data_IF_826570297653
#
_entry.id   IF_826570297653
#
_cell.length_a   1.000
_cell.length_b   1.000
_cell.length_c   1.000
_cell.angle_alpha   90.00
_cell.angle_beta   90.00
_cell.angle_gamma   90.00
#
_symmetry.space_group_name_H-M   'P 1'
#
loop_
_entity.id
_entity.type
_entity.pdbx_description
1 polymer ?
#
# COMPACT_ATOMS: atom_id res chain seq x y z
N UNK A 1 -16.72 -3.10 12.50
CA UNK A 1 -15.19 -2.42 11.76
C UNK A 1 -15.32 -2.50 10.55
N UNK A 2 -14.70 -1.34 9.97
CA UNK A 2 -14.96 -0.59 8.50
C UNK A 2 -13.86 -0.91 7.75
N UNK A 3 -14.02 -1.74 6.74
CA UNK A 3 -12.61 -1.55 6.03
C UNK A 3 -12.57 -0.51 4.58
N UNK A 4 -11.60 0.08 4.37
CA UNK A 4 -11.05 1.05 3.68
C UNK A 4 -10.04 0.22 2.23
N UNK A 5 -11.21 -0.04 1.26
CA UNK A 5 -10.54 -0.66 -0.08
C UNK A 5 -10.83 0.54 -0.77
N UNK A 6 -10.12 0.13 -2.25
CA UNK A 6 -9.63 0.97 -3.47
C UNK A 6 -8.57 0.56 -3.86
N UNK A 7 -8.23 0.56 -4.88
CA UNK A 7 -6.99 0.36 -5.99
C UNK A 7 -5.89 0.53 -5.01
N UNK A 8 -4.56 0.24 -5.38
CA UNK A 8 -2.91 0.69 -5.45
C UNK A 8 -3.00 2.13 -6.24
N UNK A 9 -2.26 2.76 -4.70
CA UNK A 9 -1.92 4.45 -5.52
C UNK A 9 -3.39 5.15 -4.36
N UNK A 10 -4.44 4.76 -3.82
CA UNK A 10 -5.63 5.18 -3.44
C UNK A 10 -5.37 5.82 -1.84
N UNK A 11 -3.79 6.12 -1.61
CA UNK A 11 -3.78 6.76 -0.44
C UNK A 11 -4.99 6.02 1.25
N UNK A 12 -4.82 4.96 1.18
CA UNK A 12 -6.09 4.09 1.60
C UNK A 12 -5.39 4.45 3.38
N UNK A 13 -3.77 4.03 3.79
CA UNK A 13 -2.84 4.70 5.17
C UNK A 13 -3.12 5.95 5.31
N UNK A 14 -3.00 7.24 4.04
CA UNK A 14 -3.50 8.48 4.60
C UNK A 14 -4.85 8.56 5.12
N UNK A 15 -5.92 7.95 4.51
CA UNK A 15 -7.58 7.79 5.30
C UNK A 15 -6.95 7.65 6.72
N UNK A 16 -6.73 6.15 7.20
CA UNK A 16 -7.09 6.13 8.42
C UNK A 16 -5.89 6.59 9.28
N UNK A 17 -4.91 7.15 8.97
CA UNK A 17 -4.63 8.20 9.87
C UNK A 17 -4.42 9.36 10.26
N UNK A 18 -6.02 9.47 9.15
CA UNK A 18 -6.79 10.65 9.80
C UNK A 18 -8.33 10.47 10.95
N UNK A 19 -8.10 9.36 11.09
CA UNK A 19 -9.31 9.03 12.13
C UNK A 19 -8.82 8.69 13.08
N UNK A 20 -9.78 9.36 14.48
CA UNK A 20 -8.86 8.63 15.46
C UNK A 20 -9.45 7.13 16.18
N UNK A 21 -10.05 6.26 15.08
CA UNK A 21 -10.23 4.94 15.17
C UNK A 21 -9.91 4.31 14.12
N UNK A 22 -8.60 4.94 13.40
CA UNK A 22 -7.76 3.95 12.40
C UNK A 22 -6.57 3.19 12.85
N UNK A 23 -6.45 1.92 12.16
CA UNK A 23 -5.52 1.08 12.69
C UNK A 23 -4.54 0.63 11.93
N UNK A 24 -3.69 1.19 11.34
CA UNK A 24 -2.20 1.27 10.30
C UNK A 24 -1.86 0.44 10.77
N UNK A 25 -2.08 -1.31 9.78
CA UNK A 25 -1.42 -2.56 10.11
C UNK A 25 -0.16 -2.66 9.60
N UNK A 26 0.33 -1.85 8.13
CA UNK A 26 1.53 -1.82 7.78
C UNK A 26 2.48 -0.67 9.17
N UNK A 27 2.24 -0.08 9.40
CA UNK A 27 2.72 0.73 10.76
C UNK A 27 3.19 -0.29 11.69
N UNK A 28 2.21 -0.96 12.00
CA UNK A 28 2.83 -1.73 13.26
C UNK A 28 3.87 -3.04 12.61
N UNK A 29 3.28 -3.51 11.15
CA UNK A 29 4.58 -3.98 10.57
C UNK A 29 5.85 -4.13 10.11
N UNK A 30 6.14 -2.37 10.33
CA UNK A 30 7.04 -1.91 9.49
C UNK A 30 7.04 -2.33 8.45
N UNK A 31 5.98 -2.17 7.49
CA UNK A 31 6.39 -2.52 5.78
C UNK A 31 5.18 -2.40 5.66
N UNK A 32 4.97 -1.73 4.07
CA UNK A 32 3.35 -1.95 3.48
C UNK A 32 3.21 -2.97 2.44
N UNK A 33 1.97 -3.16 2.67
CA UNK A 33 1.34 -4.26 1.33
C UNK A 33 1.46 -5.15 0.30
N UNK A 34 2.76 -3.89 0.00
CA UNK A 34 2.91 -4.08 -1.55
C UNK A 34 4.44 -4.48 -1.66
N UNK A 35 4.39 -5.49 -2.76
CA UNK A 35 5.66 -6.18 -3.72
C UNK A 35 6.86 -4.82 -3.41
N UNK A 36 7.00 -3.47 -3.61
CA UNK A 36 7.54 -2.18 -3.19
C UNK A 36 7.99 -1.62 -1.55
N UNK A 37 7.03 -2.37 -0.76
CA UNK A 37 6.72 -2.40 0.59
C UNK A 37 7.77 -2.44 1.83
N UNK A 38 8.65 -2.97 1.25
CA UNK A 38 10.46 -2.85 1.95
C UNK A 38 11.03 -1.63 2.53
N UNK A 39 11.17 -1.33 3.80
CA UNK A 39 12.02 -0.22 4.35
C UNK A 39 12.86 -0.37 4.51
N UNK A 40 13.82 0.48 5.04
CA UNK A 40 15.07 0.33 5.63
C UNK A 40 15.33 0.02 6.61
N UNK A 41 13.82 0.12 7.67
CA UNK A 41 14.18 -0.41 9.42
C UNK A 41 13.70 -1.62 8.99
N UNK A 42 13.86 -2.74 9.80
CA UNK A 42 13.59 -3.81 9.93
C UNK A 42 12.21 -4.34 10.29
N UNK A 43 11.75 -5.36 9.20
CA UNK A 43 10.34 -5.65 9.77
C UNK A 43 10.07 -5.95 10.89
N UNK A 44 8.74 -5.75 11.61
CA UNK A 44 8.55 -5.97 13.04
C UNK A 44 8.30 -7.80 13.35
N UNK A 45 8.88 -8.54 14.25
CA UNK A 45 9.01 -9.75 14.29
C UNK A 45 7.22 -10.09 14.69
N UNK A 46 6.34 -11.33 14.66
CA UNK A 46 5.27 -11.35 14.86
C UNK A 46 4.47 -10.95 16.08
N UNK A 47 5.65 -11.17 17.31
CA UNK A 47 5.27 -10.94 18.70
C UNK A 47 5.20 -9.47 18.85
N UNK A 48 5.84 -8.43 18.08
CA UNK A 48 6.08 -7.08 18.34
C UNK A 48 5.04 -6.57 17.57
N UNK A 49 4.47 -7.28 16.27
CA UNK A 49 3.46 -6.80 15.51
C UNK A 49 1.89 -6.78 16.31
N UNK A 50 2.28 -7.98 17.22
CA UNK A 50 0.81 -8.50 18.01
C UNK A 50 0.65 -7.68 19.18
N UNK A 51 1.67 -7.35 19.95
CA UNK A 51 1.69 -6.76 21.01
C UNK A 51 1.63 -4.89 20.29
N UNK A 52 1.89 -4.52 19.39
CA UNK A 52 1.37 -3.02 18.88
C UNK A 52 -0.05 -2.83 18.31
N UNK A 53 -0.74 -3.60 17.81
CA UNK A 53 -1.74 -3.97 17.58
C UNK A 53 -2.93 -3.94 19.01
N UNK A 54 -2.43 -5.23 20.04
CA UNK A 54 -3.28 -5.60 21.03
C UNK A 54 -3.45 -4.05 21.91
N UNK A 55 -2.13 -3.60 22.29
CA UNK A 55 -2.37 -2.09 23.01
C UNK A 55 -3.04 -1.03 21.54
N UNK A 56 -2.92 -0.99 20.69
CA UNK A 56 -3.85 0.15 20.14
C UNK A 56 -5.26 -0.37 20.41
N UNK A 57 -6.16 -2.13 20.02
CA UNK A 57 -7.22 -2.08 20.28
C UNK A 57 -8.09 -1.92 21.36
N UNK A 58 -6.72 -2.44 23.15
CA UNK A 58 -7.32 -1.79 24.21
C UNK A 58 -7.94 -0.71 24.53
N UNK A 59 -6.97 0.33 23.72
CA UNK A 59 -7.30 1.89 24.09
C UNK A 59 -8.66 2.48 23.01
N UNK A 60 -9.23 1.61 22.04
CA UNK A 60 -10.56 1.81 21.27
C UNK A 60 -12.08 1.30 21.92
N UNK A 61 -12.52 2.18 22.52
CA UNK A 61 -13.97 1.61 22.77
C UNK A 61 -15.04 1.51 21.85
N UNK A 62 -15.01 2.42 20.55
CA UNK A 62 -15.88 2.17 19.57
C UNK A 62 -15.53 1.20 18.26
N UNK A 63 -16.16 1.18 17.04
CA UNK A 63 -15.85 0.75 16.27
C UNK A 63 -14.35 1.13 15.42
N UNK A 64 -14.05 0.54 14.90
CA UNK A 64 -12.39 0.88 14.28
C UNK A 64 -12.39 0.95 12.81
N UNK A 65 -11.47 1.48 12.01
CA UNK A 65 -11.21 1.16 10.53
C UNK A 65 -10.15 0.82 10.19
N UNK A 66 -9.77 0.34 9.43
CA UNK A 66 -9.13 -0.30 8.50
C UNK A 66 -8.49 -0.40 7.30
N UNK A 67 -7.41 -0.64 6.80
CA UNK A 67 -7.21 -0.43 5.26
C UNK A 67 -7.21 -2.29 5.05
N UNK A 68 -7.97 -2.39 3.36
CA UNK A 68 -8.04 -3.93 3.25
C UNK A 68 -6.50 -4.59 2.66
N UNK A 69 -6.19 -5.16 3.80
CA UNK A 69 -5.06 -6.07 3.47
C UNK A 69 -5.12 -7.07 3.74
N UNK A 70 -3.94 -8.31 2.92
CA UNK A 70 -3.92 -9.78 2.97
C UNK A 70 -3.64 -9.77 4.38
N UNK A 71 -3.67 -11.33 4.56
CA UNK A 71 -3.76 -11.96 5.89
C UNK A 71 -2.09 -11.41 6.52
N UNK A 72 -1.30 -11.08 5.42
CA UNK A 72 0.21 -11.48 5.84
C UNK A 72 1.07 -10.10 5.24
N UNK A 73 1.81 -9.42 5.89
CA UNK A 73 2.26 -8.17 5.65
C UNK A 73 3.76 -8.31 6.23
N UNK A 74 4.79 -8.37 4.87
CA UNK A 74 5.71 -8.61 5.63
C UNK A 74 6.22 -9.89 5.90
N UNK A 75 6.61 -9.95 7.99
CA UNK A 75 6.96 -11.08 8.03
C UNK A 75 5.52 -11.31 8.99
N UNK A 76 4.76 -10.26 9.12
CA UNK A 76 3.28 -10.19 10.22
C UNK A 76 2.37 -11.38 9.80
N UNK A 77 1.95 -11.92 10.24
CA UNK A 77 0.89 -12.62 10.05
C UNK A 77 -0.61 -11.67 10.61
N UNK A 78 -1.60 -11.14 10.34
CA UNK A 78 -2.90 -10.72 11.57
C UNK A 78 -3.39 -11.82 12.04
N UNK A 79 -3.87 -11.84 13.41
CA UNK A 79 -4.55 -13.14 13.76
C UNK A 79 -5.54 -13.25 13.43
N UNK A 80 -5.86 -15.11 13.17
CA UNK A 80 -7.04 -15.18 11.97
C UNK A 80 -8.35 -14.77 12.46
N UNK A 81 -8.54 -14.46 13.46
CA UNK A 81 -9.81 -14.25 14.11
C UNK A 81 -10.49 -12.56 13.72
N UNK A 82 -9.36 -12.31 13.96
CA UNK A 82 -9.01 -10.38 13.57
C UNK A 82 -8.82 -10.38 11.61
N UNK A 83 -8.36 -11.35 11.24
CA UNK A 83 -8.44 -11.50 9.80
C UNK A 83 -10.11 -11.62 9.57
N UNK A 84 -9.85 -13.03 9.80
CA UNK A 84 -11.67 -12.87 9.42
C UNK A 84 -12.80 -11.89 9.59
N UNK A 85 -12.88 -11.66 10.49
CA UNK A 85 -13.79 -10.37 10.66
C UNK A 85 -13.64 -9.03 9.79
N UNK A 86 -12.20 -8.92 9.27
CA UNK A 86 -11.75 -7.71 8.46
C UNK A 86 -12.27 -8.31 7.08
N UNK A 87 -12.32 -9.86 6.50
CA UNK A 87 -13.29 -10.01 5.53
C UNK A 87 -14.69 -10.25 5.24
N UNK A 88 -15.25 -10.08 6.40
CA UNK A 88 -16.97 -9.85 6.46
C UNK A 88 -17.10 -8.87 7.21
N UNK A 89 -16.16 -7.33 7.28
CA UNK A 89 -16.33 -6.28 7.88
C UNK A 89 -16.87 -5.35 6.41
N UNK A 90 -18.35 -4.16 6.44
CA UNK A 90 -18.32 -3.31 5.48
C UNK A 90 -17.59 -2.59 5.21
N UNK A 91 -17.37 -1.87 4.08
CA UNK A 91 -16.49 -1.34 2.97
C UNK A 91 -16.75 -0.15 2.81
N UNK A 92 -15.97 1.07 2.68
CA UNK A 92 -15.85 1.84 2.03
C UNK A 92 -14.96 2.02 0.79
N UNK A 93 -15.23 2.13 -0.46
CA UNK A 93 -14.09 2.18 -1.47
C UNK A 93 -14.12 3.42 -2.32
N UNK A 94 -12.44 3.54 -1.98
CA UNK A 94 -11.80 4.83 -2.69
C UNK A 94 -11.53 4.67 -4.54
N UNK A 95 -12.15 5.75 -5.48
CA UNK A 95 -12.03 5.41 -6.43
C UNK A 95 -11.22 6.69 -7.09
N UNK A 96 -10.25 7.02 -7.63
CA UNK A 96 -9.41 7.93 -7.82
C UNK A 96 -8.70 7.64 -9.45
N UNK A 97 -8.83 8.77 -10.48
CA UNK A 97 -7.94 8.68 -11.17
C UNK A 97 -6.63 8.33 -11.35
N UNK A 98 -5.94 7.53 -12.25
CA UNK A 98 -5.13 6.84 -12.61
C UNK A 98 -4.00 8.18 -12.24
N UNK A 99 -4.06 9.30 -12.57
CA UNK A 99 -3.07 10.50 -12.40
C UNK A 99 -2.86 10.80 -10.77
N UNK A 100 -3.89 11.09 -10.00
CA UNK A 100 -4.16 11.03 -8.80
C UNK A 100 -3.29 9.79 -8.06
N UNK A 101 -3.18 8.57 -8.57
CA UNK A 101 -3.09 7.73 -7.42
C UNK A 101 -1.42 7.17 -8.08
N UNK A 102 -0.75 8.25 -9.41
CA UNK A 102 0.15 8.17 -9.23
C UNK A 102 0.88 9.30 -9.31
N UNK A 103 0.28 10.30 -8.71
CA UNK A 103 1.33 11.31 -7.44
C UNK A 103 1.25 10.70 -6.13
N UNK A 104 0.42 10.09 -6.05
CA UNK A 104 0.31 9.22 -4.19
C UNK A 104 1.68 8.19 -4.41
N UNK A 105 1.88 7.78 -5.66
CA UNK A 105 2.83 6.72 -5.09
C UNK A 105 4.15 6.88 -5.69
N UNK A 106 4.48 7.80 -6.29
CA UNK A 106 5.37 8.46 -6.21
C UNK A 106 5.93 9.38 -5.11
N UNK A 107 5.04 9.85 -4.92
CA UNK A 107 5.44 10.64 -2.91
C UNK A 107 5.96 9.11 -2.41
N UNK A 108 5.11 8.04 -2.27
CA UNK A 108 5.40 7.30 -1.29
C UNK A 108 6.62 6.02 -1.90
N UNK A 109 6.14 5.53 -2.75
CA UNK A 109 7.67 4.73 -2.95
C UNK A 109 8.65 5.52 -4.16
N UNK A 110 8.61 6.78 -4.47
CA UNK A 110 9.87 7.24 -5.32
C UNK A 110 10.56 8.21 -3.62
N UNK A 111 9.78 9.79 -3.57
CA UNK A 111 10.24 10.79 -2.78
C UNK A 111 10.48 9.76 -1.43
N UNK A 112 9.11 10.16 -0.27
CA UNK A 112 9.61 9.38 0.83
C UNK A 112 10.68 8.58 1.49
N UNK A 113 10.72 7.36 0.23
CA UNK A 113 11.46 5.68 0.08
C UNK A 113 13.09 6.65 0.03
N UNK A 114 13.67 7.53 -0.47
CA UNK A 114 14.77 8.12 -1.26
C UNK A 114 14.97 8.39 0.29
N UNK A 115 14.54 9.66 0.98
CA UNK A 115 14.67 10.19 2.02
C UNK A 115 14.88 9.35 3.53
N UNK A 116 13.94 8.42 3.18
CA UNK A 116 14.20 7.23 4.21
C UNK A 116 15.26 6.38 4.02
N UNK A 117 15.82 6.24 3.18
CA UNK A 117 17.40 5.20 2.92
C UNK A 117 18.41 6.20 3.13
N UNK A 118 18.58 7.58 2.41
CA UNK A 118 19.12 8.73 2.53
C UNK A 118 19.55 9.11 4.25
N UNK A 119 18.17 9.14 4.77
CA UNK A 119 18.61 9.20 6.24
C UNK A 119 19.15 8.71 7.11
N UNK A 120 19.27 7.65 6.81
CA UNK A 120 19.72 6.36 7.15
C UNK A 120 21.14 5.62 6.68
N UNK A 121 21.34 5.95 5.32
CA UNK A 121 22.22 5.38 5.02
C UNK A 121 23.25 6.39 4.57
N UNK A 122 22.86 7.90 4.20
CA UNK A 122 23.51 8.92 3.60
C UNK A 122 23.39 8.76 2.42
N UNK A 123 23.58 10.31 1.75
CA UNK A 123 22.71 10.31 0.11
C UNK A 123 23.48 9.41 -0.71
N UNK A 124 24.74 8.82 -0.68
CA UNK A 124 24.94 8.26 -1.87
C UNK A 124 24.95 6.82 -1.86
N UNK A 125 24.76 6.04 -0.45
CA UNK A 125 24.45 4.78 -0.05
C UNK A 125 23.16 4.43 -0.15
N UNK A 126 22.51 5.19 0.03
CA UNK A 126 20.70 5.46 0.17
C UNK A 126 20.00 5.18 -0.98
N UNK A 127 20.48 6.25 -1.72
CA UNK A 127 20.30 5.98 -2.95
C UNK A 127 20.29 4.99 -3.81
N UNK A 128 21.93 4.22 -3.83
CA UNK A 128 21.97 2.77 -4.58
C UNK A 128 21.13 1.63 -3.56
N UNK A 129 20.65 1.73 -2.36
CA UNK A 129 19.99 0.76 -1.38
C UNK A 129 18.49 1.08 -1.88
N UNK A 130 18.03 2.52 -2.08
CA UNK A 130 16.78 2.19 -2.10
C UNK A 130 16.85 2.01 -4.22
N UNK A 131 17.09 2.04 -5.08
CA UNK A 131 17.67 1.74 -6.54
C UNK A 131 17.32 0.43 -6.54
N UNK A 132 18.28 -0.55 -5.84
CA UNK A 132 18.59 -2.20 -5.84
C UNK A 132 16.89 -2.41 -5.12
N UNK A 133 16.52 -1.82 -4.12
CA UNK A 133 15.05 -2.71 -3.53
C UNK A 133 14.07 -2.23 -4.73
N UNK A 134 13.92 -1.36 -4.98
CA UNK A 134 12.82 -1.10 -6.78
C UNK A 134 13.26 -1.49 -7.62
N UNK A 135 14.00 -2.35 -7.91
CA UNK A 135 14.74 -3.16 -9.23
C UNK A 135 14.73 -4.34 -8.50
N UNK A 136 15.07 -5.15 -7.36
CA UNK A 136 14.48 -6.00 -6.89
C UNK A 136 13.16 -6.45 -6.88
N UNK A 137 12.27 -5.40 -6.08
CA UNK A 137 11.06 -5.81 -6.38
C UNK A 137 10.14 -5.72 -7.85
N UNK A 138 10.63 -5.41 -8.63
CA UNK A 138 10.45 -5.70 -10.31
C UNK A 138 10.77 -6.68 -10.53
N UNK A 139 11.73 -7.66 -10.06
CA UNK A 139 12.27 -9.19 -10.20
C UNK A 139 11.68 -9.72 -9.73
N UNK A 140 10.98 -9.83 -8.41
CA UNK A 140 10.39 -10.99 -7.61
C UNK A 140 8.70 -10.60 -8.24
N UNK A 141 8.11 -9.74 -8.40
CA UNK A 141 7.24 -9.79 -9.78
C UNK A 141 6.95 -10.54 -10.89
N UNK A 142 8.23 -10.46 -12.18
CA UNK A 142 8.77 -11.14 -12.40
C UNK A 142 7.74 -12.59 -13.29
N UNK A 143 8.19 -13.19 -12.42
CA UNK A 143 7.18 -14.35 -12.57
C UNK A 143 5.60 -14.47 -12.27
N UNK A 144 4.97 -13.42 -12.08
CA UNK A 144 3.56 -12.97 -12.66
C UNK A 144 3.81 -11.97 -13.80
N UNK A 145 4.08 -11.36 -14.17
CA UNK A 145 4.34 -9.95 -14.87
C UNK A 145 4.60 -11.09 -16.37
N UNK A 146 5.44 -12.03 -16.39
CA UNK A 146 6.23 -12.85 -17.70
C UNK A 146 7.13 -11.58 -18.36
N UNK A 147 8.00 -12.33 -18.68
CA UNK A 147 9.35 -12.25 -19.27
C UNK A 147 9.20 -10.89 -19.83
N UNK A 148 8.49 -10.59 -20.97
CA UNK A 148 8.82 -9.32 -21.92
C UNK A 148 8.01 -8.13 -20.98
N UNK A 149 7.03 -7.86 -20.33
CA UNK A 149 6.77 -6.99 -19.66
C UNK A 149 7.63 -6.92 -18.07
N UNK A 150 8.11 -7.68 -17.90
CA UNK A 150 9.51 -7.19 -16.50
C UNK A 150 10.37 -6.81 -17.47
N UNK A 151 10.70 -7.02 -18.87
CA UNK A 151 11.91 -6.64 -19.25
C UNK A 151 11.96 -4.98 -19.88
N UNK A 152 10.68 -4.38 -20.06
CA UNK A 152 9.79 -3.34 -20.87
C UNK A 152 10.07 -2.58 -19.27
N UNK A 153 9.75 -2.85 -18.61
CA UNK A 153 9.48 -2.25 -16.60
C UNK A 153 10.93 -1.76 -15.97
N UNK A 154 11.45 -2.62 -16.33
CA UNK A 154 13.23 -2.62 -16.08
C UNK A 154 14.00 -1.88 -16.58
N UNK A 155 13.78 -1.56 -17.98
CA UNK A 155 13.98 -0.61 -18.73
C UNK A 155 13.65 0.53 -18.67
N UNK A 156 12.25 1.08 -18.60
CA UNK A 156 11.70 2.17 -18.09
C UNK A 156 12.06 2.38 -16.65
N UNK A 157 12.33 1.49 -15.77
CA UNK A 157 12.44 2.16 -14.08
C UNK A 157 14.29 2.54 -14.29
N UNK A 158 14.73 2.33 -15.08
CA UNK A 158 16.57 1.72 -15.33
C UNK A 158 16.71 3.37 -15.92
N UNK A 159 15.56 3.79 -16.92
CA UNK A 159 15.74 5.58 -17.64
C UNK A 159 15.17 6.22 -16.74
N UNK A 160 14.48 6.03 -15.87
CA UNK A 160 13.54 6.77 -14.71
C UNK A 160 14.89 7.42 -14.08
N UNK A 161 15.69 6.86 -13.28
CA UNK A 161 16.81 6.35 -12.76
C UNK A 161 17.75 7.41 -13.00
N UNK A 162 18.21 7.44 -13.90
CA UNK A 162 19.17 8.34 -15.00
C UNK A 162 18.51 10.07 -15.10
N UNK A 163 17.17 10.19 -15.07
CA UNK A 163 16.12 11.26 -15.24
C UNK A 163 16.29 11.88 -14.01
N UNK A 164 15.71 10.82 -12.60
CA UNK A 164 15.71 11.70 -11.33
C UNK A 164 16.80 11.66 -10.58
N UNK A 165 18.46 11.63 -11.29
CA UNK A 165 19.83 11.56 -10.73
C UNK A 165 19.72 13.42 -11.53
N UNK A 166 19.21 13.46 -11.97
CA UNK A 166 19.16 14.80 -12.92
C UNK A 166 18.13 16.37 -12.34
N UNK A 167 17.44 15.80 -11.33
CA UNK A 167 16.40 16.38 -10.93
C UNK A 167 14.95 16.39 -11.46
N UNK A 168 14.58 15.14 -12.23
CA UNK A 168 13.06 14.67 -12.76
C UNK A 168 12.78 13.45 -12.19
N UNK A 169 12.27 13.46 -10.79
CA UNK A 169 11.79 12.34 -10.05
C UNK A 169 10.45 12.35 -10.99
N UNK A 170 9.80 12.94 -11.68
CA UNK A 170 8.12 12.35 -12.25
C UNK A 170 8.69 11.32 -13.47
N UNK A 171 10.33 10.56 -14.13
CA UNK A 171 10.04 10.25 -14.89
C UNK A 171 9.62 8.43 -14.57
N UNK A 172 9.31 8.56 -13.07
CA UNK A 172 9.50 7.53 -12.34
C UNK A 172 7.76 6.78 -13.50
N UNK A 173 6.70 7.74 -13.21
CA UNK A 173 5.67 7.47 -13.94
C UNK A 173 5.89 6.74 -14.91
N UNK A 174 6.78 6.35 -15.82
CA UNK A 174 6.79 5.60 -16.96
C UNK A 174 6.98 4.43 -16.81
N UNK A 175 7.25 4.03 -15.48
CA UNK A 175 7.16 2.28 -15.31
C UNK A 175 6.25 1.99 -14.10
N UNK A 176 5.53 2.99 -13.43
CA UNK A 176 4.29 2.93 -12.48
C UNK A 176 3.05 2.96 -13.32
N UNK A 177 3.27 3.90 -13.99
CA UNK A 177 1.30 3.75 -14.52
C UNK A 177 1.23 2.37 -15.52
N UNK A 178 2.25 1.69 -16.55
CA UNK A 178 1.75 0.43 -17.04
C UNK A 178 1.92 -0.57 -15.72
N UNK A 179 2.80 -0.49 -14.52
CA UNK A 179 2.70 -1.42 -13.54
C UNK A 179 1.55 -1.36 -13.19
N UNK A 180 0.62 -0.14 -12.55
CA UNK A 180 -0.65 -0.35 -11.84
C UNK A 180 -1.52 -0.83 -12.94
N UNK A 181 -1.79 -0.04 -14.01
CA UNK A 181 -2.88 -0.29 -15.33
C UNK A 181 -2.65 -1.95 -15.45
N UNK A 182 -1.51 -2.38 -15.65
CA UNK A 182 -1.53 -4.10 -16.31
C UNK A 182 -1.06 -5.40 -15.43
N UNK A 183 -0.78 -4.49 -14.18
CA UNK A 183 -0.34 -5.59 -13.26
C UNK A 183 -2.05 -5.42 -11.66
N UNK A 184 -1.31 -4.65 -10.69
CA UNK A 184 -2.27 -3.69 -9.78
C UNK A 184 -3.23 -4.54 -10.33
N UNK A 185 -4.23 -2.92 -10.98
CA UNK A 185 -5.81 -2.70 -11.63
C UNK A 185 -6.34 -4.20 -11.79
N UNK A 186 -5.63 -4.98 -12.50
CA UNK A 186 -6.32 -6.31 -13.47
C UNK A 186 -6.45 -7.17 -12.17
N UNK A 187 -5.50 -7.27 -11.28
CA UNK A 187 -5.74 -8.16 -10.10
C UNK A 187 -6.69 -7.79 -9.13
N UNK A 188 -6.88 -7.10 -8.71
CA UNK A 188 -8.19 -6.25 -7.93
C UNK A 188 -9.06 -6.46 -8.64
N UNK A 189 -9.36 -6.24 -9.86
CA UNK A 189 -10.52 -6.27 -10.66
C UNK A 189 -11.12 -7.93 -10.53
N UNK A 190 -10.11 -8.60 -10.79
CA UNK A 190 -10.14 -10.01 -10.94
C UNK A 190 -10.86 -10.71 -8.95
N UNK A 191 -10.32 -10.13 -8.04
CA UNK A 191 -10.64 -10.62 -6.73
C UNK A 191 -12.08 -10.00 -6.35
N UNK A 192 -12.13 -8.96 -6.94
CA UNK A 192 -13.51 -8.35 -6.85
C UNK A 192 -15.26 -9.34 -7.65
N UNK A 193 -14.49 -9.16 -8.63
CA UNK A 193 -15.31 -10.55 -9.52
C UNK A 193 -15.34 -11.84 -9.18
N UNK A 194 -14.53 -12.48 -8.51
CA UNK A 194 -14.69 -13.61 -7.63
C UNK A 194 -14.78 -13.51 -6.46
N UNK A 195 -15.23 -12.70 -5.73
CA UNK A 195 -15.87 -12.51 -4.50
C UNK A 195 -17.83 -11.89 -4.77
N UNK A 196 -17.96 -11.39 -6.05
CA UNK A 196 -19.14 -10.70 -5.92
C UNK A 196 -19.86 -11.20 -5.48
N UNK A 197 -20.35 -12.57 -5.42
CA UNK A 197 -21.78 -12.83 -4.67
C UNK A 197 -21.35 -13.26 -3.18
N UNK A 198 -20.21 -13.03 -2.86
CA UNK A 198 -19.98 -12.89 -1.45
C UNK A 198 -19.41 -12.00 -0.75
N UNK A 199 -19.47 -10.98 -1.42
CA UNK A 199 -18.63 -9.65 -1.22
C UNK A 199 -19.43 -8.81 0.15
N UNK A 200 -18.41 -8.28 0.77
CA UNK A 200 -18.83 -7.75 1.58
C UNK A 200 -19.55 -6.08 1.16
N UNK A 201 -20.85 -5.65 2.65
CA UNK A 201 -21.40 -4.65 1.86
C UNK A 201 -20.61 -3.48 1.52
N UNK A 202 -20.83 -2.92 0.55
CA UNK A 202 -20.36 -1.67 0.13
C UNK A 202 -21.23 -0.71 0.95
N UNK A 203 -20.66 0.37 1.72
CA UNK A 203 -21.49 1.57 2.61
C UNK A 203 -21.40 2.36 1.90
N UNK A 204 -20.17 2.77 1.42
CA UNK A 204 -19.94 4.07 0.52
C UNK A 204 -18.54 3.73 -0.69
N UNK A 205 -18.89 4.59 -1.91
CA UNK A 205 -17.71 4.54 -3.19
C UNK A 205 -18.09 5.69 -3.45
N UNK A 206 -16.79 6.07 -3.85
CA UNK A 206 -16.27 8.09 -4.16
C UNK A 206 -15.21 8.18 -4.02
N UNK A 207 -15.01 9.20 -4.50
CA UNK A 207 -13.46 9.74 -3.91
C UNK A 207 -13.09 10.28 -2.94
N UNK A 208 -11.87 10.11 -2.77
CA UNK A 208 -10.94 10.43 -1.34
C UNK A 208 -11.41 10.98 -0.39
N UNK A 209 -12.09 12.36 -0.58
CA UNK A 209 -12.52 12.71 0.62
C UNK A 209 -14.18 12.52 0.97
N UNK A 210 -14.58 12.13 0.07
CA UNK A 210 -16.21 11.96 0.34
C UNK A 210 -16.28 10.47 0.96
N UNK A 211 -15.13 9.54 0.94
CA UNK A 211 -14.79 8.48 1.51
C UNK A 211 -13.98 8.59 2.89
N UNK A 212 -13.44 9.43 3.50
CA UNK A 212 -13.09 10.36 4.68
C UNK A 212 -13.97 10.69 5.41
N UNK A 213 -15.09 11.53 4.55
CA UNK A 213 -16.54 11.89 5.34
C UNK A 213 -17.28 10.87 6.05
N UNK A 214 -17.75 9.54 4.97
CA UNK A 214 -17.83 8.49 5.20
C UNK A 214 -17.48 7.78 6.32
N UNK A 215 -16.03 7.44 6.50
CA UNK A 215 -15.56 6.94 7.01
C UNK A 215 -15.32 7.34 9.15
N UNK A 216 -15.59 8.72 8.63
CA UNK A 216 -15.70 9.54 9.89
C UNK A 216 -17.03 9.03 10.80
N UNK A 217 -17.80 9.16 10.11
CA UNK A 217 -19.38 8.56 10.62
C UNK A 217 -19.22 7.38 11.23
N UNK A 218 -18.40 6.48 10.94
CA UNK A 218 -18.53 5.32 11.48
C UNK A 218 -17.84 4.91 13.06
N UNK A 219 -19.04 4.38 13.87
CA UNK A 219 -19.14 4.43 15.22
C UNK A 219 -18.57 5.49 15.94
N UNK A 220 -18.79 6.76 15.51
CA UNK A 220 -19.14 7.64 16.47
C UNK A 220 -20.68 7.65 16.99
#
# INVERSE_FOLDING_TARGET
>A
MLVVAGLTGCAKTTLINRLDNGIDLEAYAHHKGSAFGRRPEEPATQINFEHALAKRLLGLTGGLVIEDESRQIGNANIPLSFWQALQQAPRVRIEMPLDWRLEQIQQDYIIDLEQAYVARHGAYQGWQLMQQQLSNALVRLGKRLGNARLQRLQRLQALAFREHAQGNSQAHEAWLAPLLTEYYDPLYRYHLEKQRDSAPVELHVGDWESCLAAARQWNR
#
